data_IF_699887313361
#
_entry.id   IF_699887313361
#
_cell.length_a   1.000
_cell.length_b   1.000
_cell.length_c   1.000
_cell.angle_alpha   90.00
_cell.angle_beta   90.00
_cell.angle_gamma   90.00
#
_symmetry.space_group_name_H-M   'P 1'
#
loop_
_entity.id
_entity.type
_entity.pdbx_description
1 polymer ?
#
# COMPACT_ATOMS: atom_id res chain seq x y z
N UNK A 1 -0.73 3.94 -7.53
CA UNK A 1 -1.05 3.20 -6.06
C UNK A 1 -1.54 3.83 -5.90
N UNK A 2 -2.85 2.99 -5.29
CA UNK A 2 -4.24 3.05 -4.65
C UNK A 2 -4.25 2.74 -3.30
N UNK A 3 -4.56 3.74 -2.55
CA UNK A 3 -4.56 3.34 -0.99
C UNK A 3 -5.84 3.38 -0.26
N UNK A 4 -5.79 2.60 0.48
CA UNK A 4 -7.62 2.07 1.24
C UNK A 4 -7.76 3.26 1.98
N UNK A 5 -8.95 4.25 2.68
CA UNK A 5 -9.13 5.08 4.13
C UNK A 5 -8.88 4.59 5.29
N UNK A 6 -8.34 4.95 6.03
CA UNK A 6 -7.82 4.66 7.27
C UNK A 6 -9.00 3.94 8.06
N UNK A 7 -10.21 4.25 7.81
CA UNK A 7 -10.97 3.69 8.88
C UNK A 7 -11.86 2.25 7.95
N UNK A 8 -11.93 2.20 6.86
CA UNK A 8 -12.40 1.45 5.79
C UNK A 8 -11.70 0.15 5.14
N UNK A 9 -10.34 1.21 4.85
CA UNK A 9 -9.41 0.09 4.06
C UNK A 9 -10.13 0.50 2.19
N UNK A 10 -9.66 -0.40 1.33
CA UNK A 10 -10.07 -0.13 -0.34
C UNK A 10 -11.48 -0.95 0.10
N UNK A 11 -12.39 -0.89 -0.87
CA UNK A 11 -13.16 -1.56 -1.36
C UNK A 11 -13.41 -2.70 -2.14
N UNK A 12 -14.19 -3.64 -1.80
CA UNK A 12 -13.82 -5.27 -2.21
C UNK A 12 -14.59 -5.47 -3.54
N UNK A 13 -14.94 -4.18 -4.02
CA UNK A 13 -15.33 -4.66 -5.94
C UNK A 13 -13.82 -4.22 -6.40
N UNK A 14 -13.36 -3.04 -5.64
CA UNK A 14 -11.76 -2.63 -6.33
C UNK A 14 -11.11 -3.29 -6.15
N UNK A 15 -10.64 -3.92 -4.95
CA UNK A 15 -10.11 -4.86 -5.17
C UNK A 15 -10.18 -6.26 -5.97
N UNK A 16 -11.46 -6.83 -5.95
CA UNK A 16 -11.28 -7.70 -6.83
C UNK A 16 -11.25 -7.60 -8.81
N UNK A 17 -11.62 -5.59 -9.22
CA UNK A 17 -11.00 -5.45 -10.16
C UNK A 17 -9.56 -5.06 -10.51
N UNK A 18 -8.81 -5.12 -9.54
CA UNK A 18 -7.05 -4.85 -9.67
C UNK A 18 -6.22 -6.44 -8.96
N UNK A 19 -6.32 -7.48 -9.99
CA UNK A 19 -5.76 -8.68 -9.40
C UNK A 19 -4.32 -8.81 -8.69
N UNK A 20 -3.35 -7.40 -9.40
CA UNK A 20 -2.22 -6.91 -8.85
C UNK A 20 -2.15 -6.57 -7.43
N UNK A 21 -3.15 -6.48 -6.67
CA UNK A 21 -3.43 -5.99 -5.16
C UNK A 21 -1.78 -6.38 -4.51
N UNK A 22 -1.22 -5.93 -3.31
CA UNK A 22 0.03 -5.74 -2.87
C UNK A 22 -0.47 -5.35 -1.11
N UNK A 23 0.01 -6.77 -0.76
CA UNK A 23 -0.18 -6.38 1.16
C UNK A 23 1.13 -6.43 2.13
N UNK A 24 1.31 -5.53 2.90
CA UNK A 24 2.26 -5.09 3.58
C UNK A 24 2.25 -6.40 4.64
N UNK A 25 3.55 -7.33 4.67
CA UNK A 25 3.49 -8.16 5.83
C UNK A 25 3.07 -7.29 7.45
N UNK A 26 2.51 -7.62 8.09
CA UNK A 26 2.16 -7.46 9.93
C UNK A 26 2.26 -8.36 10.53
N UNK A 27 2.69 -8.38 11.53
CA UNK A 27 2.95 -9.18 12.52
C UNK A 27 2.68 -8.61 14.07
N UNK A 28 1.93 -9.68 15.01
CA UNK A 28 1.84 -9.19 16.09
C UNK A 28 -0.01 -8.68 16.34
N UNK A 29 -0.39 -7.96 17.44
CA UNK A 29 -1.71 -7.59 17.33
C UNK A 29 -2.09 -6.36 16.37
N UNK A 30 -1.77 -5.83 15.88
CA UNK A 30 -1.78 -4.82 14.78
C UNK A 30 -2.77 -4.96 14.05
N UNK A 31 -3.71 -4.09 13.64
CA UNK A 31 -4.75 -4.29 12.28
C UNK A 31 -4.11 -4.16 10.82
N UNK A 32 -3.74 -2.82 11.16
CA UNK A 32 -3.13 -2.15 10.09
C UNK A 32 -1.84 -1.22 10.31
N UNK A 33 -1.12 -0.68 9.27
CA UNK A 33 -0.23 0.62 9.17
C UNK A 33 -0.83 1.86 9.04
N UNK A 34 -0.88 2.90 10.31
CA UNK A 34 -1.24 4.31 9.74
C UNK A 34 -1.04 4.16 8.15
N UNK A 35 -2.16 4.97 7.11
CA UNK A 35 -2.08 5.07 5.86
C UNK A 35 -0.58 6.15 4.98
N UNK A 36 0.09 6.71 6.05
CA UNK A 36 1.31 7.33 5.81
C UNK A 36 2.56 6.59 5.95
N UNK A 37 2.67 5.59 6.83
CA UNK A 37 3.56 4.53 6.85
C UNK A 37 3.80 3.58 6.28
N UNK A 38 2.18 3.21 5.46
CA UNK A 38 2.11 2.56 4.70
C UNK A 38 2.25 2.85 2.89
N UNK A 39 1.67 4.03 2.98
CA UNK A 39 2.45 4.84 1.84
C UNK A 39 3.99 5.21 1.76
N UNK A 40 4.42 5.21 2.72
CA UNK A 40 6.20 4.97 2.67
C UNK A 40 6.63 4.02 2.11
N UNK A 41 6.40 2.75 2.48
CA UNK A 41 6.90 1.47 2.64
C UNK A 41 6.65 1.11 1.11
N UNK A 42 5.68 1.62 0.89
CA UNK A 42 5.75 1.21 -0.72
C UNK A 42 6.24 1.90 -1.62
N UNK A 43 6.46 3.42 -1.40
CA UNK A 43 7.31 4.11 -2.32
C UNK A 43 8.70 3.66 -2.49
N UNK A 44 9.21 3.02 -1.09
CA UNK A 44 10.74 3.26 -0.65
C UNK A 44 10.89 1.95 -1.36
N UNK A 45 10.17 1.21 -1.30
CA UNK A 45 10.04 -0.37 -2.29
C UNK A 45 10.23 -0.24 -4.02
N UNK A 46 9.22 0.56 -4.14
CA UNK A 46 9.47 1.11 -6.11
C UNK A 46 10.23 1.42 -5.71
N UNK A 47 10.86 2.76 -4.90
CA UNK A 47 12.33 3.20 -5.36
C UNK A 47 13.51 2.37 -5.49
N UNK A 48 13.28 1.20 -4.48
CA UNK A 48 14.54 0.08 -4.19
C UNK A 48 14.91 -1.15 -5.52
N UNK A 49 13.42 -1.03 -6.20
CA UNK A 49 13.37 -2.09 -7.67
C UNK A 49 13.59 -1.35 -8.65
N UNK A 50 13.33 0.34 -8.66
CA UNK A 50 13.44 0.82 -10.13
C UNK A 50 14.58 1.75 -9.88
N UNK A 51 15.08 2.50 -9.06
CA UNK A 51 16.23 2.95 -8.63
C UNK A 51 15.85 4.36 -9.15
N UNK A 52 14.76 5.04 -8.97
CA UNK A 52 13.81 5.94 -9.25
C UNK A 52 12.52 6.04 -8.95
N UNK A 53 11.96 7.50 -8.41
CA UNK A 53 10.81 7.63 -8.03
C UNK A 53 10.11 9.01 -8.94
N UNK A 54 10.27 8.36 -10.28
CA UNK A 54 9.43 9.55 -10.96
C UNK A 54 8.24 10.99 -10.54
N UNK A 55 8.58 11.40 -10.27
CA UNK A 55 8.13 12.71 -9.74
C UNK A 55 8.38 14.13 -9.80
N UNK A 56 8.69 15.02 -11.17
CA UNK A 56 9.34 15.68 -11.33
C UNK A 56 10.68 15.58 -11.62
#
# INVERSE_FOLDING_TARGET
>A
LVFGSESSGLPDDLLAAYPNAVRIPIWGKVRSLNLANAATLVLYEALRQTGELEGK
#
